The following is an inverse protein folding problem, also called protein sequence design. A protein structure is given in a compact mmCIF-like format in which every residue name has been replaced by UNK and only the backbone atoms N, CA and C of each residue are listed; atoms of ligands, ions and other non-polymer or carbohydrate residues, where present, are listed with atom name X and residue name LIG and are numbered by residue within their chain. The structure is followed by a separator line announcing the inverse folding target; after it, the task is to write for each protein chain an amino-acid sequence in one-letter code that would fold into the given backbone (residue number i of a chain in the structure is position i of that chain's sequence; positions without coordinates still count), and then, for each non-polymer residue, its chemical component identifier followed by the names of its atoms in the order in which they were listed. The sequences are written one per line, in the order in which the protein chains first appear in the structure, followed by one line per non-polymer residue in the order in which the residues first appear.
data_IF_888763859491
#
_entry.id   IF_888763859491
#
_cell.length_a   1.000
_cell.length_b   1.000
_cell.length_c   1.000
_cell.angle_alpha   90.00
_cell.angle_beta   90.00
_cell.angle_gamma   90.00
#
_symmetry.space_group_name_H-M   'P 1'
#
loop_
_entity.id
_entity.type
_entity.pdbx_description
1 polymer ?
#
# COMPACT_ATOMS: atom_id res chain seq x y z
N UNK A 1 -5.25 -2.21 7.04
CA UNK A 1 -6.36 -2.28 5.87
C UNK A 1 -5.79 -1.39 4.69
N UNK A 2 -5.68 -0.16 4.53
CA UNK A 2 -5.01 0.56 3.77
C UNK A 2 -3.75 -0.36 2.37
N UNK A 3 -2.92 -0.80 3.29
CA UNK A 3 -2.27 -1.76 2.69
C UNK A 3 -2.38 -3.26 2.28
N UNK A 4 -3.70 -3.39 2.60
CA UNK A 4 -4.41 -4.97 2.10
C UNK A 4 -5.38 -4.19 0.59
N UNK A 5 -6.01 -3.16 0.43
CA UNK A 5 -6.60 -3.09 -0.33
C UNK A 5 -5.89 -2.70 -1.19
N UNK A 6 -4.63 -1.64 -1.53
CA UNK A 6 -3.58 -1.23 -2.24
C UNK A 6 -2.70 -2.64 -3.16
N UNK A 7 -2.24 -3.06 -2.19
CA UNK A 7 -0.80 -4.42 -2.25
C UNK A 7 -1.27 -5.63 -1.94
N UNK A 8 -2.19 -5.84 -0.96
CA UNK A 8 -2.04 -7.18 -0.09
C UNK A 8 -3.35 -8.22 -0.36
N UNK A 9 -4.56 -7.77 -1.37
CA UNK A 9 -5.87 -7.98 -1.64
C UNK A 9 -5.13 -9.41 -2.74
N UNK A 10 -5.75 -10.52 -2.03
CA UNK A 10 -5.43 -11.91 -3.13
C UNK A 10 -3.67 -12.48 -2.61
N UNK A 11 -3.28 -11.92 -1.53
CA UNK A 11 -2.25 -12.19 -0.90
C UNK A 11 -1.64 -13.60 -0.21
N UNK A 12 -1.03 -14.24 0.12
CA UNK A 12 -1.05 -15.37 1.02
C UNK A 12 -0.73 -14.25 2.31
N UNK A 13 -1.48 -14.79 3.75
CA UNK A 13 -1.24 -14.17 4.84
C UNK A 13 -0.20 -14.21 5.52
N UNK A 14 0.82 -15.52 5.26
CA UNK A 14 1.88 -15.46 6.21
C UNK A 14 3.02 -14.81 5.19
N UNK A 15 3.12 -14.93 3.91
CA UNK A 15 4.01 -13.78 3.49
C UNK A 15 3.94 -12.75 3.89
N UNK A 16 2.69 -11.90 4.17
CA UNK A 16 2.49 -10.52 4.83
C UNK A 16 3.08 -10.37 6.00
N UNK A 17 2.40 -11.68 7.16
CA UNK A 17 3.18 -11.57 7.99
C UNK A 17 4.44 -11.80 8.18
N UNK A 18 5.31 -12.01 7.06
CA UNK A 18 6.67 -12.10 6.92
C UNK A 18 7.44 -10.70 6.82
N UNK A 19 6.40 -10.13 6.04
CA UNK A 19 7.49 -8.75 5.26
C UNK A 19 7.19 -7.50 6.20
N UNK A 20 6.08 -7.77 7.73
CA UNK A 20 6.56 -7.26 8.53
C UNK A 20 6.92 -7.71 9.74
N UNK A 21 7.10 -8.59 10.10
CA UNK A 21 7.72 -9.47 11.42
C UNK A 21 9.15 -8.37 12.11
N UNK A 22 9.80 -7.74 11.15
CA UNK A 22 10.76 -6.90 11.63
C UNK A 22 10.06 -5.62 12.28
N UNK A 23 9.13 -5.37 11.85
CA UNK A 23 8.33 -3.72 12.73
C UNK A 23 7.86 -4.05 13.45
N UNK A 24 8.09 -4.54 14.46
CA UNK A 24 7.08 -4.94 15.69
C UNK A 24 5.82 -4.51 16.02
N UNK A 25 5.14 -4.59 14.74
CA UNK A 25 3.75 -4.39 14.10
C UNK A 25 3.30 -6.00 14.35
N UNK A 26 1.96 -6.11 15.16
CA UNK A 26 1.19 -7.19 15.41
C UNK A 26 0.68 -7.49 14.35
N UNK A 27 1.22 -7.62 13.13
CA UNK A 27 0.42 -8.39 12.22
C UNK A 27 -0.56 -9.14 12.07
N UNK A 28 -0.26 -9.89 12.75
CA UNK A 28 -1.41 -10.95 13.68
C UNK A 28 -2.12 -10.79 14.14
N UNK A 29 -2.38 -9.90 14.71
CA UNK A 29 -3.74 -8.85 15.83
C UNK A 29 -4.26 -8.29 14.84
N UNK A 30 -3.79 -7.61 14.04
CA UNK A 30 -4.06 -6.86 12.79
C UNK A 30 -4.80 -7.51 12.19
N UNK A 31 -4.67 -8.69 11.34
CA UNK A 31 -5.30 -8.93 10.39
C UNK A 31 -6.76 -10.18 11.35
N UNK A 32 -6.26 -10.53 12.10
CA UNK A 32 -7.41 -11.02 13.21
C UNK A 32 -8.45 -9.86 13.39
N UNK A 33 -7.71 -9.18 13.83
CA UNK A 33 -9.03 -8.06 14.16
C UNK A 33 -9.57 -7.14 12.49
N UNK A 34 -9.13 -7.46 11.59
CA UNK A 34 -10.25 -7.26 10.26
C UNK A 34 -11.14 -8.58 9.72
N UNK A 35 -10.38 -9.30 10.22
CA UNK A 35 -11.31 -10.76 9.98
C UNK A 35 -12.61 -10.92 10.91
N UNK A 36 -12.31 -10.48 12.55
CA UNK A 36 -13.58 -10.29 13.38
C UNK A 36 -14.44 -9.08 12.80
N UNK A 37 -14.05 -8.16 12.28
CA UNK A 37 -14.88 -7.05 11.74
C UNK A 37 -15.33 -6.86 10.41
N UNK A 38 -15.42 -8.46 9.92
CA UNK A 38 -15.41 -8.80 8.15
C UNK A 38 -15.33 -7.77 7.35
N UNK A 39 -14.30 -7.10 7.63
CA UNK A 39 -13.43 -6.41 6.90
C UNK A 39 -12.37 -7.23 5.46
N UNK A 40 -11.95 -8.18 5.56
CA UNK A 40 -11.46 -9.38 4.84
C UNK A 40 -11.94 -11.08 5.51
N UNK A 41 -11.98 -11.66 5.15
CA UNK A 41 -11.36 -12.98 5.12
C UNK A 41 -10.10 -13.63 4.96
N UNK A 42 -9.38 -14.66 5.73
CA UNK A 42 -8.67 -15.44 4.87
C UNK A 42 -9.31 -16.73 4.07
N UNK A 43 -8.78 -16.81 3.29
CA UNK A 43 -9.46 -18.57 2.27
C UNK A 43 -8.90 -19.75 2.93
N UNK A 44 -9.58 -20.50 2.33
CA UNK A 44 -8.65 -21.82 2.67
C UNK A 44 -7.36 -22.13 2.33
N UNK A 45 -7.35 -21.60 1.38
CA UNK A 45 -5.42 -21.39 1.12
C UNK A 45 -4.56 -20.34 1.25
N UNK A 46 -4.86 -19.38 2.40
CA UNK A 46 -4.41 -18.99 3.28
C UNK A 46 -4.32 -17.69 2.53
N UNK A 47 -5.08 -17.15 2.19
CA UNK A 47 -4.70 -16.20 0.97
C UNK A 47 -5.74 -14.58 1.72
N UNK A 48 -5.82 -13.60 2.11
CA UNK A 48 -6.30 -12.53 2.11
C UNK A 48 -7.38 -12.13 1.08
N UNK A 49 -8.55 -11.93 1.49
CA UNK A 49 -9.35 -11.70 0.16
C UNK A 49 -10.36 -10.75 1.22
N UNK A 50 -10.23 -9.23 0.33
CA UNK A 50 -11.02 -8.09 0.64
C UNK A 50 -11.99 -8.27 -0.59
N UNK A 51 -13.42 -7.82 -0.53
CA UNK A 51 -14.20 -7.83 -1.36
C UNK A 51 -14.31 -6.34 -1.92
N UNK A 52 -13.94 -6.43 -3.29
CA UNK A 52 -14.41 -5.41 -4.15
C UNK A 52 -14.05 -4.09 -4.08
N UNK A 53 -16.07 -4.10 -3.53
CA UNK A 53 -16.03 -2.77 -2.64
C UNK A 53 -15.54 -1.92 -1.86
N UNK A 54 -14.88 -3.09 -0.78
CA UNK A 54 -14.03 -2.72 0.51
C UNK A 54 -12.31 -2.42 -0.27
N UNK A 55 -12.04 -2.91 -1.05
CA UNK A 55 -10.99 -2.60 -1.99
C UNK A 55 -11.01 -1.24 -2.42
N UNK A 56 -12.04 -0.91 -3.07
CA UNK A 56 -12.29 0.71 -4.01
C UNK A 56 -12.56 1.40 -2.86
N UNK A 57 -13.20 1.50 -1.60
CA UNK A 57 -13.26 2.26 -0.69
C UNK A 57 -11.86 2.80 0.31
N UNK A 58 -10.98 1.73 0.26
CA UNK A 58 -9.62 1.25 0.46
C UNK A 58 -8.49 2.17 -0.04
N UNK A 59 -8.84 2.00 -1.68
CA UNK A 59 -8.30 3.09 -2.15
C UNK A 59 -8.50 4.69 -2.07
N UNK A 60 -9.54 4.54 -2.07
CA UNK A 60 -10.25 6.12 -2.54
C UNK A 60 -9.81 6.66 -1.02
N UNK A 61 -9.78 6.14 0.22
CA UNK A 61 -9.70 6.82 1.35
C UNK A 61 -8.09 7.06 1.46
N UNK A 62 -6.85 6.12 0.49
CA UNK A 62 -5.46 6.40 0.37
C UNK A 62 -5.67 7.82 -0.25
N UNK A 63 -5.96 8.10 -1.18
CA UNK A 63 -6.30 9.40 -2.21
C UNK A 63 -6.73 10.24 -1.58
N UNK A 64 -7.68 10.09 -0.18
CA UNK A 64 -8.42 11.57 0.51
C UNK A 64 -7.25 12.16 1.80
N UNK A 65 -5.83 11.16 1.91
CA UNK A 65 -4.88 11.85 2.96
C UNK A 65 -4.31 12.78 2.60
N UNK A 66 -4.48 13.71 2.90
CA UNK A 66 -3.30 15.07 3.24
C UNK A 66 -2.30 14.39 2.67
N UNK A 67 -1.59 14.98 1.60
CA UNK A 67 -0.28 14.54 0.33
C UNK A 67 0.29 14.51 1.35
N UNK A 68 1.28 15.47 2.04
CA UNK A 68 2.17 15.31 3.41
C UNK A 68 2.16 14.21 4.15
N UNK A 69 0.56 13.89 5.03
CA UNK A 69 0.79 12.32 5.69
C UNK A 69 0.50 10.84 4.66
N UNK A 70 0.64 10.85 3.53
CA UNK A 70 -0.23 10.08 2.14
C UNK A 70 1.08 8.81 2.78
N UNK A 71 0.61 8.17 3.43
CA UNK A 71 1.57 6.76 3.55
C UNK A 71 1.44 6.23 2.41
N UNK A 72 0.78 5.77 1.15
CA UNK A 72 0.55 5.08 0.33
C UNK A 72 0.73 6.09 -1.19
N UNK A 73 1.85 6.08 -2.12
CA UNK A 73 1.05 6.69 -3.57
C UNK A 73 0.39 5.82 -4.48
N UNK A 74 -0.94 5.59 -4.97
CA UNK A 74 -1.31 5.01 -5.99
C UNK A 74 -1.48 5.81 -7.31
N UNK A 75 -1.56 6.76 -7.41
CA UNK A 75 -2.04 7.68 -8.75
C UNK A 75 -0.51 7.83 -9.71
N UNK A 76 -0.89 7.40 -10.62
CA UNK A 76 0.26 7.56 -11.65
C UNK A 76 1.11 9.08 -11.91
N UNK A 77 -0.12 9.74 -12.31
CA UNK A 77 0.60 11.04 -12.55
C UNK A 77 1.57 11.55 -11.42
N UNK A 78 0.46 11.43 -9.64
CA UNK A 78 1.60 11.71 -8.57
C UNK A 78 2.50 11.23 -8.21
N UNK A 79 2.69 9.77 -8.70
CA UNK A 79 3.98 8.77 -8.71
C UNK A 79 4.75 9.75 -9.40
N UNK A 80 4.78 9.87 -10.74
CA UNK A 80 6.17 10.62 -11.84
C UNK A 80 6.30 11.93 -10.90
N UNK A 81 5.41 12.95 -10.94
CA UNK A 81 5.69 14.11 -10.12
C UNK A 81 6.83 14.03 -9.04
N UNK A 82 6.64 12.95 -7.66
CA UNK A 82 6.88 12.58 -6.74
C UNK A 82 8.76 12.25 -7.07
N UNK A 83 8.50 11.01 -8.04
CA UNK A 83 9.41 10.59 -8.32
C UNK A 83 10.74 11.49 -9.07
N UNK A 84 10.53 12.32 -10.11
CA UNK A 84 10.79 13.13 -10.55
C UNK A 84 11.44 14.31 -10.18
N UNK A 85 10.61 14.69 -9.07
CA UNK A 85 11.17 16.03 -8.29
C UNK A 85 11.62 15.89 -7.21
N UNK A 86 12.17 14.19 -6.70
CA UNK A 86 12.89 14.20 -6.19
C UNK A 86 11.83 14.22 -4.55
N UNK A 87 10.84 14.39 -4.39
CA UNK A 87 9.78 14.91 -3.54
C UNK A 87 9.44 14.43 -2.58
N UNK A 88 9.79 13.04 -2.97
CA UNK A 88 9.18 12.11 -1.81
C UNK A 88 9.39 12.14 -0.55
N UNK A 89 8.23 11.66 0.16
CA UNK A 89 8.59 12.27 2.12
C UNK A 89 8.97 10.72 2.94
N UNK A 90 9.07 11.35 3.79
CA UNK A 90 9.19 9.95 4.88
C UNK A 90 7.78 9.29 5.45
N UNK A 91 6.53 10.05 4.94
CA UNK A 91 5.50 9.48 5.55
C UNK A 91 5.27 8.30 4.12
N UNK A 92 5.55 8.19 3.16
CA UNK A 92 5.64 7.41 2.10
C UNK A 92 6.11 6.32 2.51
N UNK A 93 5.37 5.35 2.71
CA UNK A 93 5.76 4.05 2.88
C UNK A 93 5.76 2.16 2.36
N UNK A 94 5.26 3.44 0.83
CA UNK A 94 4.48 2.36 -0.35
C UNK A 94 4.32 2.93 -1.66
N UNK A 95 4.93 2.33 -2.76
CA UNK A 95 4.53 2.76 -4.03
C UNK A 95 3.66 1.90 -4.72
N UNK A 96 2.80 1.93 -5.25
CA UNK A 96 2.19 1.14 -6.05
C UNK A 96 1.31 1.85 -7.56
N UNK A 97 2.72 1.57 -8.17
CA UNK A 97 3.21 2.42 -9.75
C UNK A 97 2.64 1.59 -11.33
N UNK A 98 1.24 2.01 -11.18
CA UNK A 98 0.73 1.56 -12.49
C UNK A 98 1.39 1.98 -13.85
N UNK A 99 2.40 1.09 -14.33
CA UNK A 99 3.33 1.99 -15.66
C UNK A 99 2.38 1.65 -16.66
N UNK A 100 1.32 1.25 -16.96
CA UNK A 100 0.56 0.83 -18.26
C UNK A 100 0.24 2.08 -18.91
N UNK A 101 0.37 3.06 -18.76
CA UNK A 101 0.03 4.34 -19.21
C UNK A 101 1.15 4.96 -19.57
N UNK A 102 2.84 4.96 -19.44
CA UNK A 102 3.63 5.68 -19.32
C UNK A 102 4.50 5.57 -20.20
N UNK A 103 4.98 6.78 -20.37
CA UNK A 103 5.72 6.65 -21.72
C UNK A 103 7.59 6.46 -21.17
N UNK A 104 7.68 7.23 -19.99
CA UNK A 104 8.78 7.48 -19.55
C UNK A 104 8.82 8.28 -18.16
N UNK A 105 9.46 7.88 -17.18
CA UNK A 105 9.98 8.44 -15.76
C UNK A 105 11.13 8.52 -15.54
N UNK A 106 11.71 9.78 -15.60
CA UNK A 106 13.31 9.54 -14.89
C UNK A 106 13.32 9.84 -13.41
N UNK A 107 14.02 8.45 -13.02
CA UNK A 107 14.17 8.32 -11.40
C UNK A 107 15.93 8.72 -11.31
N UNK A 108 15.92 9.84 -10.36
CA UNK A 108 17.39 10.07 -9.77
C UNK A 108 17.63 8.96 -8.78
N UNK A 109 18.50 9.18 -8.66
CA UNK A 109 19.31 8.37 -7.42
C UNK A 109 19.11 8.75 -6.03
N UNK A 110 18.36 10.24 -6.11
CA UNK A 110 17.87 11.04 -4.61
C UNK A 110 16.03 10.64 -4.44
N UNK A 111 15.74 9.71 -5.53
CA UNK A 111 14.24 10.13 -5.89
C UNK A 111 13.51 9.77 -4.27
N UNK A 112 14.56 8.49 -3.83
CA UNK A 112 13.92 7.34 -2.73
C UNK A 112 14.66 7.80 -1.13
N UNK A 113 15.62 9.27 -1.34
CA UNK A 113 16.45 9.47 0.18
C UNK A 113 15.75 9.90 1.28
N UNK A 114 14.50 10.30 0.32
CA UNK A 114 13.64 11.09 1.98
C UNK A 114 12.60 10.55 2.62
N UNK A 115 12.78 9.18 1.58
CA UNK A 115 11.53 7.91 2.49
C UNK A 115 12.47 7.04 3.00
N UNK A 116 11.47 6.67 3.89
CA UNK A 116 12.43 5.74 5.16
C UNK A 116 12.65 4.31 4.13
#
# INVERSE_FOLDING_TARGET
FLHIAVFFNYKDSDLVKAMFADNNLDVKHALKALVDKSLIHISNSGEIVMHKLLQQVGKQAVQKEEPQKRQVLIDAPEICDVLEGDEGTRAVSGISFDISGIEEVSISKKAFKRMP
#
